data_IF_237341408367
#
_entry.id   IF_237341408367
#
_cell.length_a   1.000
_cell.length_b   1.000
_cell.length_c   1.000
_cell.angle_alpha   90.00
_cell.angle_beta   90.00
_cell.angle_gamma   90.00
#
_symmetry.space_group_name_H-M   'P 1'
#
loop_
_entity.id
_entity.type
_entity.pdbx_description
1 polymer ?
#
# COMPACT_ATOMS: atom_id res chain seq x y z
N UNK A 1 -11.55 51.88 10.50
CA UNK A 1 -11.35 50.99 9.45
C UNK A 1 -10.42 50.48 9.32
N UNK A 2 -8.91 50.89 9.49
CA UNK A 2 -7.37 50.65 9.67
C UNK A 2 -7.42 48.80 10.66
N UNK A 3 -7.97 49.07 12.01
CA UNK A 3 -8.28 48.13 12.98
C UNK A 3 -9.10 46.93 12.29
N UNK A 4 -9.87 46.82 11.51
CA UNK A 4 -10.75 46.24 11.38
C UNK A 4 -9.85 45.26 10.06
N UNK A 5 -9.27 46.28 9.38
CA UNK A 5 -8.21 45.67 8.09
C UNK A 5 -6.78 44.52 9.19
N UNK A 6 -6.25 44.93 10.33
CA UNK A 6 -5.66 44.89 10.87
C UNK A 6 -5.98 43.22 11.10
N UNK A 7 -7.37 43.53 11.58
CA UNK A 7 -7.72 41.94 12.12
C UNK A 7 -8.34 40.80 11.31
N UNK A 8 -8.65 41.33 10.04
CA UNK A 8 -9.12 40.62 9.05
C UNK A 8 -7.57 39.77 8.63
N UNK A 9 -6.63 40.73 8.20
CA UNK A 9 -5.14 40.09 7.52
C UNK A 9 -4.68 39.14 8.85
N UNK A 10 -4.75 39.03 10.17
CA UNK A 10 -4.57 38.60 11.20
C UNK A 10 -5.55 37.10 10.88
N UNK A 11 -6.59 37.43 11.04
CA UNK A 11 -7.81 36.20 10.82
C UNK A 11 -6.94 35.05 9.59
N UNK A 12 -6.64 35.59 8.36
CA UNK A 12 -6.22 35.07 7.28
C UNK A 12 -4.86 34.73 7.39
N UNK A 13 -3.83 35.65 7.88
CA UNK A 13 -2.68 35.10 8.48
C UNK A 13 -2.42 33.71 9.30
N UNK A 14 -3.90 33.67 10.10
CA UNK A 14 -3.57 32.04 11.07
C UNK A 14 -4.00 30.98 10.04
N UNK A 15 -5.19 31.38 9.24
CA UNK A 15 -5.83 29.97 8.43
C UNK A 15 -4.47 29.68 7.38
N UNK A 16 -4.24 30.59 7.17
CA UNK A 16 -3.21 29.84 5.84
C UNK A 16 -2.24 29.37 6.67
N UNK A 17 -1.92 29.96 8.02
CA UNK A 17 -0.56 28.96 8.74
C UNK A 17 -1.64 27.58 9.39
N UNK A 18 -2.42 27.07 9.63
CA UNK A 18 -2.88 26.24 10.05
C UNK A 18 -3.17 25.09 8.43
N UNK A 19 -3.44 26.06 7.09
CA UNK A 19 -3.84 25.48 6.39
C UNK A 19 -2.15 24.61 6.19
N UNK A 20 -1.09 25.55 6.03
CA UNK A 20 -0.04 24.83 5.65
C UNK A 20 0.70 23.63 6.50
N UNK A 21 0.22 24.25 7.98
CA UNK A 21 0.59 23.07 9.04
C UNK A 21 -0.26 22.13 8.59
N UNK A 22 -1.42 21.96 8.30
CA UNK A 22 -2.18 20.59 8.28
C UNK A 22 -1.50 19.92 6.17
N UNK A 23 -1.08 20.60 5.67
CA UNK A 23 -0.06 19.89 4.26
C UNK A 23 0.93 19.68 4.46
N UNK A 24 1.97 20.16 5.76
CA UNK A 24 3.30 19.77 6.80
C UNK A 24 2.63 18.59 6.99
N UNK A 25 2.10 18.13 8.20
CA UNK A 25 1.49 17.07 8.81
C UNK A 25 1.40 15.54 7.71
N UNK A 26 0.42 15.74 6.86
CA UNK A 26 0.28 15.01 5.85
C UNK A 26 1.58 14.43 4.85
N UNK A 27 2.18 15.32 4.52
CA UNK A 27 3.53 15.15 3.89
C UNK A 27 4.20 14.57 4.93
N UNK A 28 4.81 14.71 5.64
CA UNK A 28 5.67 13.87 6.70
C UNK A 28 5.08 12.74 7.44
N UNK A 29 3.55 12.58 7.56
CA UNK A 29 2.90 11.23 7.19
C UNK A 29 2.96 10.25 6.24
N UNK A 30 2.78 10.89 5.49
CA UNK A 30 3.25 9.83 4.01
C UNK A 30 4.19 9.50 3.88
N UNK A 31 5.38 10.44 4.33
CA UNK A 31 7.07 9.80 4.18
C UNK A 31 7.33 8.49 4.72
N UNK A 32 6.39 8.62 5.66
CA UNK A 32 6.68 7.18 6.60
C UNK A 32 5.43 6.29 6.29
N UNK A 33 4.98 6.40 4.70
CA UNK A 33 4.03 5.12 4.13
C UNK A 33 4.95 5.09 3.01
N UNK A 34 4.84 3.36 2.79
CA UNK A 34 5.44 2.74 1.59
C UNK A 34 5.11 3.20 0.12
N UNK A 35 3.82 3.63 -0.12
CA UNK A 35 3.92 4.75 -1.17
C UNK A 35 3.25 6.14 -1.04
N UNK A 36 3.08 7.17 -1.64
CA UNK A 36 2.25 8.69 -1.36
C UNK A 36 0.87 7.71 -2.00
N UNK A 37 0.66 6.83 -2.27
CA UNK A 37 -1.02 7.24 -3.00
C UNK A 37 -1.84 6.65 -1.74
N UNK A 38 -3.39 7.58 -2.01
CA UNK A 38 -4.14 7.32 -1.04
C UNK A 38 -5.03 6.04 -1.51
N UNK A 39 -4.83 5.09 -0.64
CA UNK A 39 -5.73 3.74 -0.92
C UNK A 39 -7.04 3.67 -1.30
N UNK A 40 -8.12 4.91 -0.76
CA UNK A 40 -9.39 5.31 -1.38
C UNK A 40 -9.61 5.81 -2.88
N UNK A 41 -8.25 6.17 -3.69
CA UNK A 41 -8.52 6.48 -5.23
C UNK A 41 -7.92 5.63 -6.01
N UNK A 42 -7.34 4.58 -5.50
CA UNK A 42 -6.18 3.43 -5.85
C UNK A 42 -7.51 2.82 -6.82
N UNK A 43 -6.64 2.71 -8.32
CA UNK A 43 -7.80 2.04 -9.77
C UNK A 43 -7.56 1.09 -10.44
N UNK A 44 -5.85 0.54 -10.22
CA UNK A 44 -5.66 -0.60 -10.57
C UNK A 44 -4.66 -0.79 -9.22
N UNK A 45 -4.69 -2.67 -9.41
CA UNK A 45 -3.98 -3.20 -8.42
C UNK A 45 -3.71 -4.62 -9.33
N UNK A 46 -2.58 -4.96 -9.25
CA UNK A 46 -1.91 -6.02 -9.93
C UNK A 46 -0.89 -6.34 -8.87
N UNK A 47 -1.16 -8.03 -8.75
CA UNK A 47 -0.42 -8.84 -7.32
C UNK A 47 0.07 -9.75 -8.12
N UNK A 48 1.70 -10.24 -8.29
CA UNK A 48 1.98 -11.29 -8.32
C UNK A 48 2.82 -11.89 -7.06
N UNK A 49 2.73 -13.27 -6.93
CA UNK A 49 3.69 -13.94 -5.91
C UNK A 49 4.20 -14.99 -6.59
N UNK A 50 5.28 -15.32 -6.12
CA UNK A 50 6.20 -16.92 -6.34
C UNK A 50 5.09 -17.77 -6.33
N UNK A 51 4.84 -18.27 -7.36
CA UNK A 51 4.21 -19.68 -6.98
C UNK A 51 2.58 -19.66 -7.34
N UNK A 52 2.21 -18.39 -7.86
CA UNK A 52 1.03 -17.88 -8.23
C UNK A 52 0.84 -17.60 -9.37
N UNK A 53 -0.72 -17.83 -9.61
CA UNK A 53 -1.02 -16.38 -10.85
C UNK A 53 -1.13 -15.44 -10.64
N UNK A 54 -0.66 -14.65 -11.44
CA UNK A 54 -1.47 -13.20 -11.44
C UNK A 54 -2.51 -13.02 -11.09
N UNK A 55 -2.88 -11.62 -10.31
CA UNK A 55 -4.34 -11.27 -10.02
C UNK A 55 -4.43 -9.66 -10.42
N UNK A 56 -5.52 -9.42 -11.66
CA UNK A 56 -5.55 -7.70 -12.00
C UNK A 56 -6.85 -7.35 -11.48
N UNK A 57 -6.96 -6.33 -10.34
CA UNK A 57 -8.25 -5.91 -9.98
C UNK A 57 -7.87 -4.13 -10.93
N UNK A 58 -9.19 -3.19 -11.57
CA UNK A 58 -9.35 -2.56 -12.19
C UNK A 58 -10.70 -2.19 -11.14
N UNK A 59 -10.95 -0.55 -11.21
CA UNK A 59 -12.13 -0.26 -10.61
C UNK A 59 -12.73 0.58 -11.51
N UNK A 60 -13.78 0.40 -11.58
CA UNK A 60 -14.62 1.24 -12.38
C UNK A 60 -16.15 1.93 -11.53
N UNK A 61 -16.54 2.71 -11.75
CA UNK A 61 -17.72 2.63 -11.32
C UNK A 61 -17.66 2.32 -9.93
N UNK A 62 -16.90 2.41 -8.61
CA UNK A 62 -16.72 2.54 -7.61
C UNK A 62 -16.82 0.77 -7.17
N UNK A 63 -16.86 -0.24 -8.83
CA UNK A 63 -16.70 -1.59 -8.48
C UNK A 63 -15.41 -1.94 -8.99
N UNK A 64 -14.74 -3.11 -8.06
CA UNK A 64 -13.40 -3.35 -8.28
C UNK A 64 -14.10 -4.95 -9.48
N UNK A 65 -13.22 -4.69 -10.35
CA UNK A 65 -13.64 -5.58 -11.58
C UNK A 65 -12.16 -6.28 -12.06
N UNK A 66 -12.34 -7.54 -12.23
CA UNK A 66 -10.81 -8.59 -12.29
C UNK A 66 -10.90 -8.98 -14.08
N UNK A 67 -9.94 -8.84 -14.61
CA UNK A 67 -10.19 -8.99 -16.58
C UNK A 67 -11.05 -7.68 -16.88
N UNK A 68 -11.03 -6.62 -16.21
CA UNK A 68 -11.62 -5.09 -16.64
C UNK A 68 -13.30 -5.61 -17.27
N UNK A 69 -13.80 -7.11 -16.60
CA UNK A 69 -14.99 -7.03 -17.11
C UNK A 69 -16.08 -8.23 -15.75
N UNK A 70 -15.59 -8.94 -14.76
CA UNK A 70 -16.26 -9.84 -13.99
C UNK A 70 -15.57 -9.24 -12.70
N UNK A 71 -17.18 -8.55 -12.10
CA UNK A 71 -17.03 -8.57 -10.26
C UNK A 71 -15.80 -8.95 -9.60
N UNK A 72 -15.08 -8.68 -8.99
CA UNK A 72 -13.97 -9.42 -8.62
C UNK A 72 -14.68 -9.33 -6.67
N UNK A 73 -13.75 -9.99 -6.00
CA UNK A 73 -13.56 -10.23 -4.75
C UNK A 73 -13.52 -8.64 -4.20
N UNK A 74 -14.18 -7.85 -4.21
CA UNK A 74 -14.34 -6.77 -3.58
C UNK A 74 -13.49 -6.55 -2.08
N UNK A 75 -13.14 -7.32 -0.72
CA UNK A 75 -12.85 -7.11 0.14
C UNK A 75 -11.11 -7.67 -0.25
N UNK A 76 -10.97 -8.62 -1.25
CA UNK A 76 -9.66 -8.75 -1.55
C UNK A 76 -8.75 -7.47 -2.03
N UNK A 77 -10.20 -6.75 -2.63
CA UNK A 77 -8.92 -5.72 -3.71
C UNK A 77 -8.74 -4.60 -2.62
N UNK A 78 -9.37 -4.28 -2.14
CA UNK A 78 -9.75 -2.99 -1.25
C UNK A 78 -8.06 -3.68 -0.08
N UNK A 79 -8.51 -4.89 0.56
CA UNK A 79 -6.86 -5.31 1.19
C UNK A 79 -5.67 -4.92 0.28
N UNK A 80 -5.60 -5.44 -0.88
CA UNK A 80 -4.58 -5.17 -1.63
C UNK A 80 -4.40 -3.34 -1.61
N UNK A 81 -5.32 -2.54 -2.11
CA UNK A 81 -5.13 -1.51 -2.15
C UNK A 81 -4.64 -0.89 -0.62
N UNK A 82 -5.16 -0.85 0.54
CA UNK A 82 -4.35 -0.80 1.72
C UNK A 82 -3.23 -0.46 2.13
N UNK A 83 -2.72 -1.33 1.35
CA UNK A 83 -0.98 -1.67 1.76
C UNK A 83 0.04 -0.55 0.99
N UNK A 84 -1.06 0.51 -0.04
CA UNK A 84 0.05 1.86 -0.43
C UNK A 84 0.23 2.47 0.84
N UNK A 85 -0.80 2.61 1.70
CA UNK A 85 -0.53 3.64 3.36
C UNK A 85 -0.11 2.42 4.38
N UNK A 86 0.63 1.36 3.68
CA UNK A 86 1.53 0.58 4.70
C UNK A 86 1.91 1.53 5.62
N UNK A 87 2.66 2.04 7.00
CA UNK A 87 3.76 2.51 7.90
C UNK A 87 4.97 2.09 7.66
N UNK A 88 6.45 2.64 7.01
CA UNK A 88 7.44 2.53 7.29
C UNK A 88 8.07 3.04 8.32
N UNK A 89 8.99 2.80 9.06
CA UNK A 89 9.38 3.21 10.31
C UNK A 89 10.74 4.06 9.26
N UNK A 90 11.54 3.90 8.18
CA UNK A 90 12.43 4.40 7.99
C UNK A 90 12.86 3.98 6.21
N UNK A 91 13.05 4.90 5.25
CA UNK A 91 13.67 4.57 4.29
C UNK A 91 15.11 4.31 4.27
N UNK A 92 15.62 3.65 3.37
CA UNK A 92 17.23 3.51 2.94
C UNK A 92 17.37 3.65 1.46
N UNK A 93 18.73 4.19 0.91
CA UNK A 93 18.92 3.86 -0.41
C UNK A 93 19.13 2.46 -1.22
N UNK A 94 18.22 2.33 -2.19
CA UNK A 94 18.66 0.70 -2.59
C UNK A 94 20.18 -0.13 -2.66
N UNK A 95 20.97 1.07 -2.73
CA UNK A 95 22.62 0.99 -3.30
C UNK A 95 23.13 0.83 -2.00
N UNK A 96 22.62 0.42 -0.79
CA UNK A 96 23.00 0.02 0.73
C UNK A 96 22.45 -1.53 1.09
N UNK A 97 21.87 -2.05 0.07
CA UNK A 97 21.60 -3.75 0.32
C UNK A 97 21.65 -4.71 -1.16
N UNK A 98 22.26 -5.47 -1.12
CA UNK A 98 22.41 -6.56 -1.47
C UNK A 98 20.83 -7.38 -2.10
N UNK A 99 20.07 -6.90 -3.24
CA UNK A 99 19.48 -7.58 -3.51
C UNK A 99 19.00 -8.86 -3.43
N UNK A 100 19.83 -9.58 -3.88
CA UNK A 100 19.93 -11.01 -4.07
C UNK A 100 19.91 -11.92 -2.57
N UNK A 101 20.68 -10.97 -1.68
CA UNK A 101 20.58 -11.45 -0.33
C UNK A 101 19.46 -11.20 0.85
N UNK A 102 18.92 -10.62 0.03
CA UNK A 102 17.31 -9.90 0.92
C UNK A 102 16.02 -10.18 0.01
N UNK A 103 16.41 -11.37 -0.88
CA UNK A 103 15.17 -11.70 -1.63
C UNK A 103 14.27 -10.84 -2.64
N UNK A 104 14.92 -9.61 -3.06
CA UNK A 104 14.83 -9.04 -3.98
C UNK A 104 15.04 -9.13 -5.24
N UNK A 105 16.01 -9.99 -5.71
CA UNK A 105 16.17 -10.66 -6.85
C UNK A 105 16.64 -12.41 -6.61
N UNK A 106 15.30 -13.11 -7.25
CA UNK A 106 14.29 -12.52 -7.60
C UNK A 106 12.98 -11.83 -6.72
N UNK A 107 12.44 -11.47 -6.27
CA UNK A 107 10.93 -10.79 -5.31
C UNK A 107 9.90 -11.97 -4.75
N UNK A 108 9.80 -12.05 -3.68
CA UNK A 108 8.60 -13.21 -3.38
C UNK A 108 7.22 -12.43 -3.53
N UNK A 109 6.84 -11.12 -4.00
CA UNK A 109 6.02 -10.61 -4.33
C UNK A 109 6.06 -9.49 -4.60
N UNK A 110 5.33 -8.83 -5.90
CA UNK A 110 5.00 -7.27 -6.30
C UNK A 110 3.90 -7.68 -6.68
N UNK A 111 3.85 -6.52 -6.15
CA UNK A 111 2.40 -5.30 -5.70
C UNK A 111 2.33 -4.04 -7.16
N UNK A 112 2.12 -3.93 -8.06
CA UNK A 112 1.48 -2.76 -8.89
C UNK A 112 0.34 -2.23 -8.32
N UNK A 113 0.43 -1.09 -7.99
CA UNK A 113 -0.63 0.15 -7.39
C UNK A 113 -0.59 1.36 -8.01
N UNK A 114 -1.57 1.50 -8.97
CA UNK A 114 -1.71 2.68 -10.40
C UNK A 114 -0.24 2.96 -10.95
N UNK A 115 0.58 1.65 -11.39
CA UNK A 115 1.84 1.93 -12.08
C UNK A 115 3.07 2.16 -10.83
N UNK A 116 2.45 2.68 -9.72
CA UNK A 116 3.42 2.43 -8.68
C UNK A 116 3.74 0.84 -7.94
N UNK A 117 5.22 0.59 -8.81
CA UNK A 117 5.79 -0.79 -8.19
C UNK A 117 6.73 -0.90 -6.71
N UNK A 118 5.77 -2.02 -5.80
CA UNK A 118 6.45 -2.15 -4.80
C UNK A 118 6.82 -3.94 -5.36
N UNK A 119 8.26 -4.07 -4.62
CA UNK A 119 8.59 -5.42 -4.49
C UNK A 119 8.73 -6.24 -3.28
N UNK A 120 8.35 -7.37 -2.61
CA UNK A 120 8.79 -7.58 -1.28
C UNK A 120 9.46 -8.65 -1.37
N UNK A 121 10.85 -8.61 -0.59
CA UNK A 121 11.40 -9.81 -0.62
C UNK A 121 11.37 -10.70 0.82
N UNK A 122 12.09 -11.22 1.24
CA UNK A 122 12.85 -11.99 2.01
C UNK A 122 12.18 -11.26 3.72
N UNK A 123 11.98 -12.12 5.01
CA UNK A 123 12.24 -11.69 6.54
C UNK A 123 13.50 -10.75 6.50
N UNK A 124 13.13 -10.01 7.50
CA UNK A 124 14.03 -9.52 7.90
C UNK A 124 14.83 -10.22 8.92
N UNK A 125 16.41 -10.91 9.48
CA UNK A 125 17.28 -11.71 10.52
C UNK A 125 16.41 -11.33 11.86
N UNK A 126 16.30 -9.35 12.04
CA UNK A 126 15.82 -9.15 13.29
C UNK A 126 14.44 -8.73 13.43
N UNK A 127 13.94 -9.72 13.78
CA UNK A 127 12.22 -9.60 14.07
C UNK A 127 11.58 -9.81 13.25
N UNK A 128 9.18 -9.44 12.98
CA UNK A 128 8.38 -9.59 12.44
C UNK A 128 8.64 -8.76 11.23
N UNK A 129 9.49 -8.47 10.45
CA UNK A 129 9.58 -7.80 9.23
C UNK A 129 10.16 -7.67 8.00
N UNK A 130 9.60 -7.44 7.29
CA UNK A 130 10.36 -8.06 6.04
C UNK A 130 10.95 -6.68 4.87
N UNK A 131 11.87 -7.06 4.21
CA UNK A 131 12.38 -6.25 3.10
C UNK A 131 11.28 -5.40 1.63
N UNK A 132 10.75 -4.19 1.65
CA UNK A 132 10.07 -4.17 0.76
C UNK A 132 11.02 -2.24 0.07
N UNK A 133 10.50 -2.63 -1.42
CA UNK A 133 11.07 -2.04 -2.31
C UNK A 133 10.66 -0.92 -2.98
N UNK A 134 10.70 0.00 -3.11
CA UNK A 134 10.06 1.27 -4.10
C UNK A 134 10.88 2.52 -4.83
N UNK A 135 11.23 2.22 -6.31
CA UNK A 135 11.80 2.41 -6.63
C UNK A 135 13.65 2.46 -6.45
N UNK A 136 13.95 2.83 -5.88
CA UNK A 136 15.46 3.26 -5.48
C UNK A 136 15.40 3.02 -4.00
N UNK A 137 14.87 2.87 -3.53
CA UNK A 137 14.66 2.79 -2.08
C UNK A 137 14.33 1.59 -1.37
N UNK A 138 14.38 1.25 -0.24
CA UNK A 138 14.21 -0.09 0.50
C UNK A 138 13.72 0.25 2.01
N UNK A 139 12.41 -0.30 2.54
CA UNK A 139 12.32 -0.05 3.81
C UNK A 139 12.03 -1.54 4.93
N UNK A 140 11.85 -1.19 6.27
CA UNK A 140 11.39 -2.62 6.80
C UNK A 140 9.49 -2.46 6.79
N UNK A 141 9.00 -3.37 6.44
CA UNK A 141 7.20 -3.48 6.52
C UNK A 141 6.98 -4.33 7.59
N UNK A 142 6.02 -4.37 8.16
CA UNK A 142 5.85 -5.41 9.29
C UNK A 142 5.44 -7.00 8.37
N UNK A 143 5.40 -8.09 8.63
CA UNK A 143 5.36 -9.27 8.40
C UNK A 143 4.14 -9.48 7.64
N UNK A 144 3.15 -8.69 8.37
CA UNK A 144 1.43 -9.24 7.77
C UNK A 144 1.35 -7.92 6.40
N UNK A 145 2.30 -7.09 6.07
CA UNK A 145 2.21 -6.09 4.91
C UNK A 145 2.47 -6.97 3.70
N UNK A 146 2.49 -8.52 3.60
CA UNK A 146 2.68 -9.41 2.17
C UNK A 146 1.07 -9.77 1.97
N UNK A 147 1.00 -9.29 1.01
CA UNK A 147 0.25 -9.94 0.01
C UNK A 147 -0.34 -11.43 0.24
N UNK A 148 -1.19 -11.51 1.15
CA UNK A 148 -1.62 -13.52 1.02
C UNK A 148 -1.80 -13.63 -0.29
N UNK A 149 -2.00 -14.91 -0.62
CA UNK A 149 -2.46 -15.83 -2.00
C UNK A 149 -3.74 -15.86 -1.53
N UNK A 150 -4.66 -15.75 -2.42
CA UNK A 150 -5.93 -16.21 -2.23
C UNK A 150 -6.49 -17.15 -1.30
N UNK A 151 -7.31 -16.61 -0.76
CA UNK A 151 -8.75 -17.75 -0.20
C UNK A 151 -9.25 -18.20 -1.03
N UNK A 152 -9.06 -19.60 -1.93
CA UNK A 152 -9.57 -20.97 -2.69
C UNK A 152 -10.99 -21.17 -1.91
N UNK A 153 -12.06 -20.70 -2.40
CA UNK A 153 -13.33 -21.19 -1.53
C UNK A 153 -13.35 -22.08 -0.80
N UNK A 154 -14.17 -21.98 0.07
CA UNK A 154 -14.77 -23.34 1.24
C UNK A 154 -14.33 -24.84 0.73
N UNK A 155 -13.62 -25.16 1.79
CA UNK A 155 -13.54 -26.79 1.26
C UNK A 155 -15.03 -27.31 1.53
N UNK A 156 -15.59 -28.05 0.43
CA UNK A 156 -16.77 -28.88 0.16
C UNK A 156 -16.95 -29.39 1.66
N UNK A 157 -17.78 -29.14 2.87
CA UNK A 157 -17.93 -30.11 3.98
C UNK A 157 -18.41 -31.10 3.28
N UNK A 158 -18.27 -32.08 3.53
CA UNK A 158 -18.94 -33.87 3.13
C UNK A 158 -19.49 -33.96 4.81
N UNK A 159 -21.18 -33.42 4.62
CA UNK A 159 -22.04 -34.18 4.62
C UNK A 159 -22.08 -35.89 5.16
N UNK A 160 -21.39 -35.55 6.39
CA UNK A 160 -21.60 -37.27 6.54
C UNK A 160 -22.75 -37.77 7.17
N UNK A 161 -23.73 -38.81 6.49
CA UNK A 161 -24.47 -39.84 7.04
C UNK A 161 -24.88 -39.99 8.29
N UNK A 162 -25.55 -39.79 9.70
CA UNK A 162 -24.85 -40.05 10.76
C UNK A 162 -25.71 -42.12 10.27
N UNK A 163 -25.31 -42.59 11.47
CA UNK A 163 -25.47 -44.31 11.30
C UNK A 163 -27.12 -44.65 11.43
#
# INVERSE_FOLDING_TARGET
>A
MRTRLIGLLVVLALIVAVAWQWRADESDARAHLLTALDPDTVSHVELTLKGSPAQRFERHDGQWLTDGTRIADQGRADELASLAATPVATWNPASTFDEAKIGLAPPVAVLVLDGVRVEFGEMAALGKQRYAKVGDRIAFVPAQALPRAPRTASLPTHDSPAP
#
